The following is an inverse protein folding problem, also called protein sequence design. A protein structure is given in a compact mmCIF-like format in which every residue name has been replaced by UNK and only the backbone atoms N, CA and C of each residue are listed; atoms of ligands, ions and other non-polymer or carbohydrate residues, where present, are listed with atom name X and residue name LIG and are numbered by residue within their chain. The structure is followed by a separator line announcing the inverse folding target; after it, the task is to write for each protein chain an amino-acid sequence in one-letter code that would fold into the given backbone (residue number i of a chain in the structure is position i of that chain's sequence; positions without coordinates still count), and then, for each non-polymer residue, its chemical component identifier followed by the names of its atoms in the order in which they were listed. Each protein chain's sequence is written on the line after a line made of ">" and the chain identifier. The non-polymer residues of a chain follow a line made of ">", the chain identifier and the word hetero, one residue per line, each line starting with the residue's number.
data_IF_574517536248
#
_entry.id   IF_574517536248
#
_cell.length_a   1.000
_cell.length_b   1.000
_cell.length_c   1.000
_cell.angle_alpha   90.00
_cell.angle_beta   90.00
_cell.angle_gamma   90.00
#
_symmetry.space_group_name_H-M   'P 1'
#
loop_
_entity.id
_entity.type
_entity.pdbx_description
1 polymer ?
#
# COMPACT_ATOMS: atom_id res chain seq x y z
N UNK A 1 13.83 6.66 15.66
CA UNK A 1 12.08 5.45 15.81
C UNK A 1 11.71 4.66 16.96
N UNK A 2 10.44 5.10 17.07
CA UNK A 2 10.06 3.84 18.48
C UNK A 2 10.03 2.21 18.41
N UNK A 3 10.19 1.45 19.48
CA UNK A 3 10.64 0.35 19.00
C UNK A 3 9.51 -0.51 19.35
N UNK A 4 9.28 0.25 20.58
CA UNK A 4 7.53 -0.20 21.03
C UNK A 4 6.19 -0.59 20.01
N UNK A 5 5.91 -1.73 20.19
CA UNK A 5 4.29 -2.01 19.68
C UNK A 5 3.53 -1.33 20.04
N UNK A 6 2.54 -1.04 18.79
CA UNK A 6 1.58 0.21 19.04
C UNK A 6 0.53 -0.89 19.58
N UNK A 7 -0.16 -0.50 20.93
CA UNK A 7 -0.93 -0.39 21.60
C UNK A 7 -2.06 -1.39 20.46
N UNK A 8 -2.80 -2.45 21.22
CA UNK A 8 -4.06 -3.80 20.31
C UNK A 8 -4.76 -2.70 19.41
N UNK A 9 -5.66 -1.78 20.16
CA UNK A 9 -6.39 -0.44 20.05
C UNK A 9 -6.23 0.53 18.84
N UNK A 10 -5.06 0.57 18.48
CA UNK A 10 -4.34 1.39 17.48
C UNK A 10 -4.45 0.56 16.63
N UNK A 11 -4.21 -0.72 16.25
CA UNK A 11 -4.02 -1.41 15.43
C UNK A 11 -5.21 -1.82 14.58
N UNK A 12 -5.72 -1.16 13.08
CA UNK A 12 -6.64 -1.37 12.40
C UNK A 12 -7.00 -2.46 11.36
N UNK A 13 -5.96 -3.26 11.68
CA UNK A 13 -6.19 -4.74 10.91
C UNK A 13 -6.21 -5.70 11.07
N UNK A 14 -7.22 -7.14 10.64
CA UNK A 14 -8.03 -7.46 11.35
C UNK A 14 -7.28 -9.00 10.29
N UNK A 15 -6.56 -10.22 11.19
CA UNK A 15 -5.73 -10.83 10.51
C UNK A 15 -6.98 -11.96 10.36
N UNK A 16 -6.32 -12.72 9.30
CA UNK A 16 -7.53 -13.63 8.49
C UNK A 16 -6.76 -15.27 8.37
N UNK A 17 -5.46 -15.08 8.10
CA UNK A 17 -4.73 -15.98 8.11
C UNK A 17 -3.17 -16.36 9.05
N UNK A 18 -2.81 -17.28 9.84
CA UNK A 18 -1.81 -17.31 10.72
C UNK A 18 -0.41 -17.99 10.02
N UNK A 19 -0.31 -17.74 8.26
CA UNK A 19 0.42 -18.58 7.73
C UNK A 19 1.91 -17.76 7.07
N UNK A 20 1.34 -15.83 7.49
CA UNK A 20 2.33 -15.41 7.03
C UNK A 20 2.93 -14.39 8.15
N UNK A 21 4.57 -14.35 8.53
CA UNK A 21 5.10 -13.42 9.15
C UNK A 21 5.60 -12.05 7.87
N UNK A 22 5.26 -11.14 8.30
CA UNK A 22 5.44 -9.81 8.15
C UNK A 22 5.78 -9.09 9.10
N UNK A 23 7.67 -9.14 8.51
CA UNK A 23 8.69 -8.08 9.48
C UNK A 23 7.87 -6.60 9.24
N UNK A 24 8.22 -6.12 10.25
CA UNK A 24 7.92 -4.57 9.89
C UNK A 24 8.53 -3.44 8.91
N UNK A 25 9.88 -4.07 8.29
CA UNK A 25 10.19 -4.15 7.45
C UNK A 25 10.02 -4.94 6.40
N UNK A 26 9.99 -4.74 4.95
CA UNK A 26 9.55 -5.60 3.55
C UNK A 26 11.01 -6.64 3.61
N UNK A 27 10.39 -7.89 3.13
CA UNK A 27 11.62 -9.19 3.03
C UNK A 27 11.64 -8.82 1.68
N UNK A 28 12.96 -8.93 1.64
CA UNK A 28 13.47 -9.32 -0.30
C UNK A 28 13.24 -11.03 -0.75
N UNK A 29 13.18 -10.61 -1.55
CA UNK A 29 13.17 -12.18 -2.60
C UNK A 29 14.41 -12.92 -2.04
N UNK A 30 14.51 -14.43 -1.90
CA UNK A 30 15.43 -14.89 -2.24
C UNK A 30 16.78 -14.97 -3.32
N UNK A 31 17.76 -14.40 -3.54
CA UNK A 31 18.43 -14.26 -4.12
C UNK A 31 18.41 -13.24 -5.05
N UNK A 32 18.48 -13.44 -6.41
CA UNK A 32 18.56 -12.84 -7.87
C UNK A 32 17.03 -13.40 -8.36
N UNK A 33 16.21 -12.42 -7.99
CA UNK A 33 14.29 -12.77 -8.03
C UNK A 33 14.48 -12.53 -9.68
N UNK A 34 15.19 -11.73 -10.31
CA UNK A 34 15.42 -11.53 -12.21
C UNK A 34 14.08 -10.98 -12.46
N UNK A 35 12.97 -10.60 -11.87
CA UNK A 35 11.38 -10.30 -12.52
C UNK A 35 10.37 -11.21 -12.05
N UNK A 36 10.73 -11.75 -11.27
CA UNK A 36 9.91 -12.61 -10.27
C UNK A 36 8.95 -11.59 -9.58
N UNK A 37 7.39 -11.47 -9.44
CA UNK A 37 6.55 -10.78 -8.84
C UNK A 37 5.96 -11.95 -8.04
N UNK A 38 5.72 -10.52 -6.81
CA UNK A 38 4.56 -11.13 -5.27
C UNK A 38 2.98 -10.48 -5.62
N UNK A 39 2.32 -11.62 -6.16
CA UNK A 39 0.73 -11.42 -6.43
C UNK A 39 0.65 -10.93 -5.42
N UNK A 40 -0.01 -9.78 -5.73
CA UNK A 40 -0.93 -8.79 -4.74
C UNK A 40 -2.26 -8.55 -5.31
N UNK A 41 -3.45 -8.22 -4.65
CA UNK A 41 -4.78 -7.41 -4.48
C UNK A 41 -5.40 -7.26 -3.57
N UNK A 42 -5.88 -5.80 -3.60
CA UNK A 42 -6.62 -5.70 -2.31
C UNK A 42 -8.07 -5.24 -3.36
N UNK A 43 -8.91 -5.88 -2.10
CA UNK A 43 -10.69 -5.62 -2.40
C UNK A 43 -11.71 -5.32 -1.45
N UNK A 44 -12.40 -4.81 -1.59
CA UNK A 44 -13.54 -4.38 -0.34
C UNK A 44 -14.51 -5.58 -0.72
N UNK A 45 -14.68 -5.99 0.74
CA UNK A 45 -15.44 -6.97 0.51
C UNK A 45 -16.41 -6.60 2.52
N UNK A 46 -17.63 -7.29 2.04
CA UNK A 46 -18.62 -6.46 3.15
C UNK A 46 -18.98 -7.64 4.32
N UNK A 47 -17.32 -7.11 4.67
CA UNK A 47 -17.84 -8.52 5.88
C UNK A 47 -18.76 -7.82 7.31
N UNK A 48 -18.66 -6.85 7.15
CA UNK A 48 -19.28 -6.45 8.41
C UNK A 48 -20.56 -4.99 8.02
N UNK A 49 -21.57 -5.81 8.59
CA UNK A 49 -23.22 -4.21 8.23
C UNK A 49 -22.89 -2.72 8.41
N UNK A 50 -22.59 -1.75 7.55
CA UNK A 50 -22.43 -0.60 8.32
C UNK A 50 -23.22 0.60 9.20
N UNK A 51 -22.30 1.02 9.96
CA UNK A 51 -23.23 2.32 11.43
C UNK A 51 -23.38 2.96 10.90
N UNK A 52 -24.48 3.56 11.64
CA UNK A 52 -24.85 5.04 11.51
C UNK A 52 -24.45 6.19 12.79
N UNK A 53 -23.74 5.59 13.44
CA UNK A 53 -22.83 6.19 14.93
C UNK A 53 -22.23 6.98 14.25
N UNK A 54 -21.41 7.95 15.48
CA UNK A 54 -20.71 8.98 15.07
C UNK A 54 -19.48 8.21 15.59
N UNK A 55 -18.24 8.23 14.64
CA UNK A 55 -18.45 8.71 13.17
C UNK A 55 -19.27 7.24 12.83
N UNK A 56 -20.11 7.61 11.49
CA UNK A 56 -20.37 6.20 10.50
C UNK A 56 -20.08 5.65 10.21
N UNK A 57 -19.84 4.21 9.82
CA UNK A 57 -18.96 3.65 9.48
C UNK A 57 -19.43 2.35 8.32
N UNK A 58 -18.79 2.46 6.98
CA UNK A 58 -19.17 2.09 5.69
C UNK A 58 -18.86 0.47 5.93
N UNK A 59 -19.48 -0.61 4.75
CA UNK A 59 -19.12 -1.75 4.79
C UNK A 59 -17.92 -2.44 4.06
N UNK A 60 -17.08 -1.36 3.52
CA UNK A 60 -16.18 -1.75 2.61
C UNK A 60 -14.77 -1.89 3.61
N UNK A 61 -14.20 -3.38 3.87
CA UNK A 61 -13.23 -4.29 4.24
C UNK A 61 -12.47 -4.19 3.32
N UNK A 62 -11.15 -3.70 3.19
CA UNK A 62 -10.10 -3.53 2.21
C UNK A 62 -9.35 -4.85 2.76
N UNK A 63 -9.27 -5.98 2.04
CA UNK A 63 -8.93 -7.65 2.34
C UNK A 63 -7.57 -7.48 1.47
N UNK A 64 -6.73 -7.74 2.16
CA UNK A 64 -5.58 -7.97 0.81
C UNK A 64 -5.47 -9.59 0.68
N UNK A 65 -5.08 -9.94 -0.71
CA UNK A 65 -5.38 -11.12 -0.76
C UNK A 65 -3.85 -11.31 -1.70
N UNK A 66 -2.93 -12.64 -1.35
CA UNK A 66 -1.55 -12.76 -2.11
C UNK A 66 -2.19 -14.24 -3.08
N UNK A 67 -1.03 -14.20 -4.17
CA UNK A 67 -1.21 -15.27 -4.71
C UNK A 67 0.60 -15.69 -5.06
N UNK A 68 1.31 -16.30 -4.36
CA UNK A 68 2.33 -17.00 -4.19
C UNK A 68 2.56 -18.39 -4.95
N UNK A 69 3.60 -19.11 -4.99
CA UNK A 69 4.12 -20.50 -5.48
C UNK A 69 3.31 -21.50 -4.08
N UNK A 70 3.53 -20.58 -2.62
CA UNK A 70 3.36 -21.48 -1.45
C UNK A 70 2.04 -20.87 -1.00
N UNK A 71 1.50 -19.90 -1.22
CA UNK A 71 0.10 -18.91 -0.02
C UNK A 71 -0.57 -18.22 -1.50
N UNK A 72 -1.67 -19.14 -1.31
CA UNK A 72 -3.01 -17.81 -2.21
C UNK A 72 -4.32 -18.21 -1.26
N UNK A 73 -4.66 -16.77 -1.04
CA UNK A 73 -5.83 -16.85 -0.05
C UNK A 73 -5.82 -15.38 0.66
N UNK A 74 -6.69 -14.83 1.11
CA UNK A 74 -7.13 -13.29 2.34
C UNK A 74 -5.60 -13.82 3.06
N UNK A 75 -4.88 -12.29 3.53
CA UNK A 75 -4.18 -12.42 4.56
C UNK A 75 -4.64 -11.71 5.35
N UNK A 76 -5.05 -10.79 5.03
CA UNK A 76 -5.69 -9.88 6.39
C UNK A 76 -6.65 -8.75 5.96
N UNK A 77 -7.08 -8.07 6.69
CA UNK A 77 -8.41 -6.73 6.05
C UNK A 77 -8.08 -5.36 6.98
N UNK A 78 -8.21 -4.40 6.07
CA UNK A 78 -8.78 -3.12 7.16
C UNK A 78 -10.11 -3.42 8.09
N UNK A 79 -9.90 -2.91 9.48
CA UNK A 79 -11.21 -3.03 9.98
C UNK A 79 -12.19 -1.33 9.68
N UNK A 80 -13.29 -1.53 8.82
CA UNK A 80 -13.89 -0.09 8.74
C UNK A 80 -13.81 1.03 9.26
N UNK A 81 -13.41 1.04 10.88
CA UNK A 81 -13.86 1.54 11.84
C UNK A 81 -12.09 2.55 12.04
N UNK A 82 -11.33 2.30 11.10
CA UNK A 82 -10.02 2.70 10.73
C UNK A 82 -9.79 4.06 10.10
N UNK A 83 -10.97 3.97 8.53
CA UNK A 83 -11.33 4.99 8.09
C UNK A 83 -12.13 6.21 8.93
N UNK A 84 -13.13 5.39 9.32
CA UNK A 84 -14.18 6.71 9.93
C UNK A 84 -13.71 7.24 11.09
N UNK A 85 -12.65 6.74 12.13
CA UNK A 85 -12.41 7.35 13.13
C UNK A 85 -11.75 8.55 12.87
N UNK A 86 -10.81 8.82 11.58
CA UNK A 86 -9.90 10.35 11.33
C UNK A 86 -10.81 10.90 11.33
N UNK A 87 -12.32 11.39 11.16
CA UNK A 87 -13.60 12.32 10.95
C UNK A 87 -13.53 12.50 12.64
N UNK A 88 -13.19 12.10 13.12
CA UNK A 88 -13.58 12.25 14.87
C UNK A 88 -12.40 12.19 15.78
N UNK A 89 -11.74 12.02 15.50
CA UNK A 89 -9.77 12.41 15.40
C UNK A 89 -9.31 13.69 15.33
N UNK A 90 -9.73 14.02 14.38
CA UNK A 90 -9.50 15.11 13.75
C UNK A 90 -10.32 16.55 13.80
N UNK A 91 -11.68 15.92 14.28
CA UNK A 91 -12.56 16.61 14.41
C UNK A 91 -13.23 17.45 13.82
N UNK A 92 -12.89 16.97 12.12
CA UNK A 92 -13.48 17.17 10.57
C UNK A 92 -14.73 16.49 10.40
N UNK A 93 -15.59 16.46 10.72
CA UNK A 93 -16.76 16.09 10.03
C UNK A 93 -17.48 15.89 8.91
N UNK A 94 -16.73 16.67 7.86
CA UNK A 94 -16.81 16.52 6.31
C UNK A 94 -16.12 15.42 5.88
N UNK A 95 -15.11 14.64 6.34
CA UNK A 95 -14.76 13.25 5.97
C UNK A 95 -15.63 12.26 5.83
N UNK A 96 -16.63 12.40 6.83
CA UNK A 96 -17.97 10.99 7.19
C UNK A 96 -18.45 10.69 6.32
N UNK A 97 -18.22 9.29 5.99
CA UNK A 97 -18.82 8.81 4.32
C UNK A 97 -18.14 9.17 3.64
N UNK A 98 -16.60 9.61 3.69
CA UNK A 98 -15.41 9.89 2.58
C UNK A 98 -14.52 8.75 2.36
N UNK A 99 -13.65 8.20 3.71
CA UNK A 99 -13.15 7.13 3.79
C UNK A 99 -13.11 5.51 2.98
N UNK A 100 -11.88 5.10 3.04
CA UNK A 100 -12.61 3.83 1.84
C UNK A 100 -12.90 2.45 2.63
N UNK A 101 -14.10 3.09 3.87
CA UNK A 101 -14.69 1.97 4.41
C UNK A 101 -15.95 2.23 3.45
N UNK A 102 -16.00 3.96 2.93
CA UNK A 102 -17.75 4.04 2.27
C UNK A 102 -17.51 4.10 0.80
N UNK A 103 -16.56 4.70 0.50
CA UNK A 103 -15.96 5.36 -1.11
C UNK A 103 -15.35 4.32 -1.94
N UNK A 104 -15.03 3.71 -3.30
CA UNK A 104 -14.25 3.19 -3.29
C UNK A 104 -13.30 4.12 -3.82
N UNK A 105 -11.89 4.16 -4.00
CA UNK A 105 -10.81 4.77 -4.48
C UNK A 105 -10.91 4.40 -5.89
N UNK A 106 -10.98 5.98 -6.53
CA UNK A 106 -10.88 6.37 -7.28
C UNK A 106 -9.60 6.91 -8.07
N UNK A 107 -8.90 5.77 -8.48
CA UNK A 107 -7.62 5.67 -9.21
C UNK A 107 -7.24 6.67 -10.42
N UNK A 108 -6.92 8.00 -10.40
CA UNK A 108 -6.97 8.65 -11.38
C UNK A 108 -5.87 8.13 -12.71
N UNK A 109 -4.90 7.41 -11.67
CA UNK A 109 -3.18 7.06 -12.29
C UNK A 109 -2.74 6.32 -11.67
N UNK A 110 -1.50 5.64 -11.86
CA UNK A 110 -0.04 4.79 -10.81
C UNK A 110 0.93 5.96 -10.78
N UNK A 111 0.96 5.98 -9.64
CA UNK A 111 2.57 6.60 -9.18
C UNK A 111 3.32 5.47 -8.96
N UNK A 112 4.55 5.38 -9.28
CA UNK A 112 6.40 5.31 -8.56
C UNK A 112 6.78 5.66 -7.63
N UNK A 113 6.85 5.34 -6.51
CA UNK A 113 7.52 6.30 -5.30
C UNK A 113 9.11 5.43 -5.11
N UNK A 114 10.44 6.26 -5.34
CA UNK A 114 11.24 5.45 -4.78
C UNK A 114 11.95 6.90 -3.87
N UNK A 115 11.74 5.82 -2.99
CA UNK A 115 12.54 6.70 -1.29
C UNK A 115 13.59 7.78 -1.33
N UNK A 116 14.44 6.83 -2.13
CA UNK A 116 16.14 7.43 -2.28
C UNK A 116 16.60 6.81 -3.83
N UNK A 117 17.25 7.91 -4.09
CA UNK A 117 18.03 7.88 -5.63
C UNK A 117 19.37 7.98 -5.30
N UNK A 118 20.53 7.38 -4.83
CA UNK A 118 21.65 8.03 -4.71
C UNK A 118 22.03 8.88 -5.97
N UNK A 119 22.98 9.66 -5.93
CA UNK A 119 22.86 10.79 -7.00
C UNK A 119 24.44 11.12 -6.98
N UNK A 120 25.29 11.76 -8.20
CA UNK A 120 26.24 12.53 -8.11
C UNK A 120 26.23 13.93 -7.95
N UNK A 121 26.87 14.84 -7.28
CA UNK A 121 26.32 16.46 -6.84
C UNK A 121 28.20 17.12 -8.17
N UNK A 122 27.60 18.13 -8.66
CA UNK A 122 28.38 19.14 -9.02
C UNK A 122 28.11 20.63 -8.94
N UNK A 123 28.79 21.48 -9.22
CA UNK A 123 28.84 23.18 -9.51
C UNK A 123 30.09 23.24 -10.85
N UNK A 124 28.72 24.40 -11.50
CA UNK A 124 29.94 24.65 -12.47
C UNK A 124 30.12 26.07 -12.09
N UNK A 125 31.03 26.86 -12.95
CA UNK A 125 31.97 27.94 -12.51
C UNK A 125 31.13 29.56 -12.27
N UNK A 126 29.74 29.17 -12.27
CA UNK A 126 28.42 30.06 -11.74
C UNK A 126 28.14 29.27 -10.43
N UNK A 127 28.75 28.42 -9.82
CA UNK A 127 28.06 28.02 -8.92
C UNK A 127 26.73 27.32 -8.60
N UNK A 128 26.18 26.48 -9.82
CA UNK A 128 25.29 26.30 -9.88
C UNK A 128 25.21 24.86 -9.79
N UNK A 129 24.32 24.35 -9.08
CA UNK A 129 24.42 22.91 -8.82
C UNK A 129 23.42 22.03 -9.72
N UNK A 130 24.39 20.86 -10.05
CA UNK A 130 23.87 19.41 -11.10
C UNK A 130 23.61 18.59 -9.87
N UNK A 131 22.54 17.75 -9.97
CA UNK A 131 22.73 16.41 -9.61
C UNK A 131 22.60 15.46 -10.70
N UNK A 132 22.96 14.27 -10.97
CA UNK A 132 22.54 13.63 -11.77
C UNK A 132 22.66 11.69 -10.84
N UNK A 133 21.15 11.49 -11.32
CA UNK A 133 20.88 9.89 -10.82
C UNK A 133 21.14 8.97 -11.98
N UNK A 134 21.01 7.82 -11.27
CA UNK A 134 21.31 6.48 -12.31
C UNK A 134 20.52 6.64 -13.14
N UNK A 135 20.63 5.99 -14.08
CA UNK A 135 19.51 5.61 -15.27
C UNK A 135 18.48 4.28 -14.70
N UNK A 136 17.32 4.52 -14.67
CA UNK A 136 16.08 3.87 -13.78
C UNK A 136 16.16 2.83 -14.93
N UNK A 137 15.40 1.75 -14.79
CA UNK A 137 15.79 0.51 -16.16
C UNK A 137 15.08 -0.32 -15.63
N UNK A 138 14.13 -1.08 -16.28
CA UNK A 138 13.32 -2.00 -15.65
C UNK A 138 13.44 -3.22 -16.45
N UNK A 139 13.14 -4.32 -15.66
CA UNK A 139 13.36 -5.82 -16.75
C UNK A 139 12.35 -5.93 -17.74
N UNK A 140 13.07 -6.57 -19.26
CA UNK A 140 12.25 -6.52 -20.36
C UNK A 140 11.52 -7.64 -20.75
N UNK A 141 10.66 -8.43 -21.21
CA UNK A 141 10.21 -9.69 -21.81
C UNK A 141 10.75 -10.20 -22.66
N UNK A 142 10.50 -10.90 -23.39
CA UNK A 142 11.41 -11.51 -24.56
C UNK A 142 11.37 -10.12 -25.81
N UNK A 143 10.35 -9.51 -25.76
CA UNK A 143 9.80 -8.41 -26.83
C UNK A 143 10.36 -7.46 -26.56
N UNK A 144 11.12 -7.10 -25.65
CA UNK A 144 11.96 -5.96 -25.50
C UNK A 144 10.66 -5.02 -24.21
N UNK A 145 9.22 -5.74 -24.21
CA UNK A 145 8.47 -4.60 -23.08
C UNK A 145 8.68 -4.97 -21.84
N UNK A 146 8.84 -3.73 -21.14
CA UNK A 146 8.03 -3.50 -19.73
C UNK A 146 6.58 -3.29 -18.96
N UNK A 147 6.41 -4.58 -18.33
CA UNK A 147 4.78 -4.40 -17.71
C UNK A 147 5.30 -3.57 -16.29
N UNK A 148 4.37 -2.58 -16.32
CA UNK A 148 4.83 -1.41 -15.01
C UNK A 148 3.67 -1.68 -14.33
N UNK A 149 2.27 -1.45 -15.15
CA UNK A 149 1.10 -1.70 -14.48
C UNK A 149 0.07 -2.17 -15.31
N UNK A 150 -0.65 -3.47 -14.89
CA UNK A 150 -1.68 -4.04 -16.03
C UNK A 150 -3.23 -3.95 -15.35
N UNK A 151 -3.78 -4.05 -16.18
CA UNK A 151 -5.69 -4.02 -15.93
C UNK A 151 -6.32 -2.77 -14.92
N UNK A 152 -5.83 -1.42 -14.79
CA UNK A 152 -6.05 -0.83 -14.35
C UNK A 152 -7.70 -0.59 -14.98
N UNK A 153 -8.50 -0.27 -13.75
CA UNK A 153 -9.73 -0.01 -14.15
C UNK A 153 -10.35 1.20 -13.90
#
# INVERSE_FOLDING_TARGET
>A
YDTEALPDDRLGIAQLSNRLLIPPDALPFEGNPNGKFLGYAYMALPFTDPTTGDPPTGDQAWTCFLSTANFKGPMAYYIPETWSKLGKLFNYPFIYGRGLDARPGNMGGGAMEINTVPCFEGADADGVKYSKIPKLQFPVDADGRTLLVQDVA
#
